data_IF_163107811171
#
_entry.id   IF_163107811171
#
_cell.length_a   1.000
_cell.length_b   1.000
_cell.length_c   1.000
_cell.angle_alpha   90.00
_cell.angle_beta   90.00
_cell.angle_gamma   90.00
#
_symmetry.space_group_name_H-M   'P 1'
#
loop_
_entity.id
_entity.type
_entity.pdbx_description
1 polymer ?
#
# COMPACT_ATOMS: atom_id res chain seq x y z
N UNK A 1 -10.22 -0.87 -22.23
CA UNK A 1 -10.34 -2.12 -21.63
C UNK A 1 -9.99 -1.94 -20.28
N UNK A 2 -11.38 -1.98 -19.17
CA UNK A 2 -11.08 -1.58 -17.95
C UNK A 2 -10.92 -2.75 -17.31
N UNK A 3 -9.81 -2.41 -16.35
CA UNK A 3 -9.21 -3.24 -15.19
C UNK A 3 -9.88 -3.86 -14.13
N UNK A 4 -10.72 -4.63 -14.64
CA UNK A 4 -11.87 -4.90 -13.30
C UNK A 4 -11.39 -5.86 -12.19
N UNK A 5 -9.98 -6.50 -11.98
CA UNK A 5 -9.64 -7.70 -11.73
C UNK A 5 -8.55 -7.95 -10.97
N UNK A 6 -8.77 -7.05 -10.01
CA UNK A 6 -7.50 -7.09 -8.55
C UNK A 6 -8.49 -6.47 -7.70
N UNK A 7 -8.81 -7.52 -6.53
CA UNK A 7 -9.95 -7.65 -5.94
C UNK A 7 -9.79 -6.58 -4.69
N UNK A 8 -9.63 -5.52 -4.74
CA UNK A 8 -9.75 -4.30 -4.17
C UNK A 8 -10.51 -4.23 -2.97
N UNK A 9 -10.99 -4.18 -1.54
CA UNK A 9 -12.16 -4.28 -1.30
C UNK A 9 -12.50 -2.75 -1.31
N UNK A 10 -13.54 -2.78 -1.24
CA UNK A 10 -14.58 -1.50 -0.53
C UNK A 10 -14.27 -0.53 0.20
N UNK A 11 -14.29 0.79 0.10
CA UNK A 11 -14.33 1.67 0.87
C UNK A 11 -13.03 2.12 1.23
N UNK A 12 -11.95 1.38 0.27
CA UNK A 12 -10.74 1.55 0.53
C UNK A 12 -10.40 2.86 -0.62
N UNK A 13 -9.56 4.27 -0.28
CA UNK A 13 -9.08 4.76 -1.00
C UNK A 13 -7.89 4.99 -1.79
N UNK A 14 -7.67 5.83 -2.57
CA UNK A 14 -5.90 5.40 -3.08
C UNK A 14 -5.21 6.44 -2.50
N UNK A 15 -4.12 6.16 -1.80
CA UNK A 15 -3.19 6.79 -1.46
C UNK A 15 -2.29 7.56 -1.58
N UNK A 16 -1.80 8.30 -3.47
CA UNK A 16 -0.44 8.73 -3.43
C UNK A 16 0.85 8.59 -2.20
N UNK A 17 1.58 8.53 -3.01
CA UNK A 17 3.08 8.08 -2.36
C UNK A 17 3.18 9.48 -1.33
N UNK A 18 3.38 10.64 -2.25
CA UNK A 18 3.15 11.90 -1.72
C UNK A 18 2.39 11.93 -0.14
N UNK A 19 0.83 11.49 -0.02
CA UNK A 19 -0.11 11.47 0.98
C UNK A 19 0.44 10.31 2.42
N UNK A 20 2.07 9.53 1.90
CA UNK A 20 1.45 8.48 2.93
C UNK A 20 2.01 8.80 4.31
N UNK A 21 2.36 10.35 4.73
CA UNK A 21 2.47 10.62 5.89
C UNK A 21 1.41 11.09 6.91
N UNK A 22 0.38 10.98 6.10
CA UNK A 22 -1.20 10.87 6.93
C UNK A 22 -1.48 9.27 7.37
N UNK A 23 -1.00 8.16 6.76
CA UNK A 23 -1.04 7.24 7.05
C UNK A 23 -0.99 6.85 8.55
N UNK A 24 -0.83 5.63 9.09
CA UNK A 24 -0.63 5.56 10.38
C UNK A 24 -0.60 4.12 10.88
N UNK A 25 0.44 3.58 12.17
CA UNK A 25 0.34 2.07 12.35
C UNK A 25 -1.09 1.66 12.49
N UNK A 26 -0.99 0.52 12.14
CA UNK A 26 -2.26 -0.29 12.01
C UNK A 26 -3.01 -0.31 11.02
N UNK A 27 -2.92 0.66 10.28
CA UNK A 27 -4.20 0.91 8.50
C UNK A 27 -3.74 0.06 7.66
N UNK A 28 -4.65 -0.23 7.70
CA UNK A 28 -5.53 -1.39 6.68
C UNK A 28 -4.87 -0.97 5.22
N UNK A 29 -4.09 -1.47 4.06
CA UNK A 29 -3.49 -1.16 3.36
C UNK A 29 -4.08 -2.31 2.19
N UNK A 30 -4.23 -2.26 1.10
CA UNK A 30 -4.59 -3.33 -0.22
C UNK A 30 -3.09 -2.99 -1.39
N UNK A 31 -2.33 -3.43 -1.80
CA UNK A 31 -1.33 -2.83 -2.78
C UNK A 31 -1.21 -3.57 -3.59
N UNK A 32 -1.04 -3.12 -4.97
CA UNK A 32 -0.83 -3.86 -6.29
C UNK A 32 0.45 -3.12 -6.67
N UNK A 33 1.37 -4.11 -7.04
CA UNK A 33 3.05 -3.80 -7.25
C UNK A 33 2.90 -4.77 -8.78
N UNK A 34 3.66 -4.09 -10.02
CA UNK A 34 3.26 -4.99 -11.39
C UNK A 34 4.79 -6.19 -11.44
N UNK A 35 5.33 -5.96 -10.38
CA UNK A 35 6.21 -7.04 -10.09
C UNK A 35 5.88 -8.45 -9.23
N UNK A 36 5.20 -8.13 -8.42
CA UNK A 36 4.71 -9.19 -7.85
C UNK A 36 3.13 -9.29 -6.84
N UNK A 37 2.60 -8.38 -7.49
CA UNK A 37 0.86 -8.56 -8.05
C UNK A 37 0.12 -8.19 -6.67
N UNK A 38 -0.50 -8.38 -6.18
CA UNK A 38 -1.69 -7.98 -4.86
C UNK A 38 -1.21 -8.57 -3.74
N UNK A 39 -1.02 -7.55 -2.72
CA UNK A 39 -1.20 -7.64 -1.43
C UNK A 39 -1.92 -7.16 -0.54
N UNK A 40 -2.28 -7.66 0.65
CA UNK A 40 -3.29 -7.30 1.79
C UNK A 40 -2.26 -7.03 2.70
N UNK A 41 -2.78 -5.98 4.18
CA UNK A 41 -1.71 -6.10 5.29
C UNK A 41 -1.96 -4.73 5.90
N UNK A 42 -1.21 -4.31 6.82
CA UNK A 42 -1.40 -3.10 7.78
C UNK A 42 0.27 -2.06 7.73
N UNK A 43 0.51 -0.93 7.71
CA UNK A 43 0.68 -0.21 7.85
C UNK A 43 1.98 -0.16 9.58
N UNK A 44 3.09 -0.74 8.69
CA UNK A 44 4.18 -0.91 10.65
C UNK A 44 4.57 0.90 10.86
N UNK A 45 4.86 1.52 9.82
CA UNK A 45 5.62 2.71 10.35
C UNK A 45 5.56 3.55 9.03
N UNK A 46 6.28 4.48 8.51
CA UNK A 46 5.50 5.68 7.71
C UNK A 46 7.09 6.78 7.77
N UNK A 47 7.68 6.81 6.91
CA UNK A 47 8.63 7.92 6.86
C UNK A 47 8.38 8.73 6.60
N UNK A 48 8.09 10.15 7.80
CA UNK A 48 7.94 11.31 7.67
C UNK A 48 8.77 12.64 6.81
N UNK A 49 9.88 12.12 6.05
CA UNK A 49 10.50 13.04 5.17
C UNK A 49 10.85 12.41 3.95
N UNK A 50 9.97 11.03 3.68
CA UNK A 50 10.58 10.50 2.17
C UNK A 50 9.31 9.43 2.45
N UNK A 51 9.02 9.24 0.95
CA UNK A 51 7.93 8.53 0.22
C UNK A 51 8.10 7.03 0.62
N UNK A 52 8.17 6.30 2.04
CA UNK A 52 9.05 5.49 2.06
C UNK A 52 7.50 4.76 3.24
N UNK A 53 6.74 3.57 3.04
CA UNK A 53 6.07 2.75 3.70
C UNK A 53 6.74 1.38 3.94
N UNK A 54 6.29 1.14 5.04
CA UNK A 54 6.55 -0.42 5.91
C UNK A 54 5.33 -0.78 5.77
N UNK A 55 5.16 -1.88 5.74
CA UNK A 55 4.27 -2.62 5.72
C UNK A 55 3.87 -4.18 6.23
N UNK A 56 3.58 -4.78 7.33
CA UNK A 56 3.17 -6.18 7.46
C UNK A 56 1.79 -7.23 6.20
N UNK A 57 2.50 -7.44 5.70
CA UNK A 57 1.92 -8.09 4.58
C UNK A 57 1.39 -9.67 5.10
N UNK A 58 0.04 -9.85 4.64
CA UNK A 58 -0.65 -10.99 4.87
C UNK A 58 -1.24 -11.93 4.02
N UNK A 59 0.04 -13.28 3.76
CA UNK A 59 0.82 -13.49 3.93
C UNK A 59 2.00 -12.54 3.30
N UNK A 60 2.93 -12.89 4.20
CA UNK A 60 4.61 -12.03 3.49
C UNK A 60 5.31 -11.45 4.57
N UNK A 61 4.76 -11.03 5.71
CA UNK A 61 5.82 -10.58 6.88
C UNK A 61 5.84 -9.03 6.23
N UNK A 62 7.30 -8.30 7.27
CA UNK A 62 7.23 -6.93 6.89
C UNK A 62 8.28 -6.42 5.39
N UNK A 63 7.37 -5.61 4.62
CA UNK A 63 7.96 -5.07 3.59
C UNK A 63 8.49 -3.42 3.55
N UNK A 64 9.27 -3.08 2.50
CA UNK A 64 9.74 -1.36 2.38
C UNK A 64 8.82 -1.47 1.23
N UNK A 65 8.13 -0.60 1.17
CA UNK A 65 7.63 0.03 -0.02
C UNK A 65 8.12 1.41 -0.28
N UNK A 66 8.89 1.99 -1.66
CA UNK A 66 9.27 3.24 -2.24
C UNK A 66 8.35 3.93 -2.88
N UNK A 67 8.03 5.04 -2.91
CA UNK A 67 6.78 5.80 -3.59
C UNK A 67 7.23 6.24 -5.42
N UNK A 68 8.43 5.48 -5.77
CA UNK A 68 9.06 5.89 -7.23
C UNK A 68 8.84 4.36 -7.48
N UNK A 69 8.46 3.52 -6.75
CA UNK A 69 8.30 2.18 -7.39
C UNK A 69 6.53 1.93 -8.15
N UNK A 70 6.36 1.33 -9.00
CA UNK A 70 5.11 0.96 -9.69
C UNK A 70 3.95 0.37 -9.37
N UNK A 71 4.12 0.68 -8.10
CA UNK A 71 3.34 0.71 -6.94
C UNK A 71 1.59 1.40 -6.63
N UNK A 72 0.87 0.94 -6.69
CA UNK A 72 -0.37 1.24 -5.82
C UNK A 72 -0.31 1.12 -4.77
N UNK A 73 -1.04 1.83 -3.73
CA UNK A 73 -1.16 1.91 -2.62
C UNK A 73 -2.92 2.55 -2.23
N UNK A 74 -3.74 1.53 -1.00
CA UNK A 74 -5.35 1.78 -1.21
C UNK A 74 -5.34 1.99 0.30
N UNK A 75 -5.95 2.77 1.14
CA UNK A 75 -6.44 2.36 2.71
C UNK A 75 -7.51 2.38 2.74
N UNK A 76 -8.00 1.83 3.83
CA UNK A 76 -9.19 2.02 4.34
C UNK A 76 -9.99 3.05 4.94
#
# INVERSE_FOLDING_TARGET
>A
MTASLLNRPDGYRHVPASEWTGLQSGDRVWIYDVAWGVGTGRVDDVSQHQELLWVILEPGGRRLICGTDDVEVWAA
#
